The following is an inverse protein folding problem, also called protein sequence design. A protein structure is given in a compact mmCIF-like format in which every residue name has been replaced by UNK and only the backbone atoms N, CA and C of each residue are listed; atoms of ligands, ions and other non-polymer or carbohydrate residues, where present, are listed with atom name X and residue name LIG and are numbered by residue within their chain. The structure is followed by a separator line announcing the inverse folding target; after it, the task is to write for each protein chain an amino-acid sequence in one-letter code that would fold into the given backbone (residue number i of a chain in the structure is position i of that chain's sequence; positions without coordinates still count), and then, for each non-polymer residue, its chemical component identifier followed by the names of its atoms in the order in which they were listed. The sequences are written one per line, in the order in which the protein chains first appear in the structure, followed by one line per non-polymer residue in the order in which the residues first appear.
data_IF_833293633289
#
_entry.id   IF_833293633289
#
_cell.length_a   1.000
_cell.length_b   1.000
_cell.length_c   1.000
_cell.angle_alpha   90.00
_cell.angle_beta   90.00
_cell.angle_gamma   90.00
#
_symmetry.space_group_name_H-M   'P 1'
#
loop_
_entity.id
_entity.type
_entity.pdbx_description
1 polymer ?
#
# COMPACT_ATOMS: atom_id res chain seq x y z
N UNK A 1 37.13 -27.04 9.28
CA UNK A 1 37.01 -25.40 10.40
C UNK A 1 36.57 -24.36 9.28
N UNK A 2 37.27 -24.20 7.76
CA UNK A 2 36.91 -23.13 7.28
C UNK A 2 35.40 -23.25 6.22
N UNK A 3 35.38 -24.49 5.91
CA UNK A 3 33.58 -24.96 5.41
C UNK A 3 32.41 -24.70 6.05
N UNK A 4 32.57 -24.27 7.19
CA UNK A 4 31.05 -24.62 9.11
C UNK A 4 31.64 -23.07 9.04
N UNK A 5 32.24 -22.05 8.65
CA UNK A 5 32.40 -20.86 8.87
C UNK A 5 32.02 -20.14 7.51
N UNK A 6 32.26 -20.88 6.32
CA UNK A 6 31.34 -20.21 5.02
C UNK A 6 29.84 -20.56 5.18
N UNK A 7 29.33 -21.97 5.75
CA UNK A 7 28.17 -21.71 5.78
C UNK A 7 27.70 -21.07 6.94
N UNK A 8 27.95 -20.63 8.05
CA UNK A 8 27.53 -19.89 9.14
C UNK A 8 27.51 -18.17 8.35
N UNK A 9 28.44 -17.78 7.68
CA UNK A 9 28.47 -16.59 7.06
C UNK A 9 27.40 -16.51 5.79
N UNK A 10 27.30 -17.40 5.00
CA UNK A 10 25.90 -17.83 4.24
C UNK A 10 24.64 -17.77 4.61
N UNK A 11 24.43 -18.46 5.84
CA UNK A 11 23.24 -18.76 6.30
C UNK A 11 23.00 -17.62 7.02
N UNK A 12 23.65 -16.15 7.53
CA UNK A 12 23.57 -15.00 8.49
C UNK A 12 23.17 -14.07 7.12
N UNK A 13 23.66 -14.36 5.91
CA UNK A 13 23.18 -13.26 4.84
C UNK A 13 21.93 -13.74 3.93
N UNK A 14 21.38 -14.98 4.18
CA UNK A 14 20.57 -15.87 3.87
C UNK A 14 19.51 -15.14 5.10
N UNK A 15 19.49 -15.71 6.02
CA UNK A 15 18.53 -14.88 7.07
C UNK A 15 18.16 -13.43 7.14
N UNK A 16 19.58 -12.91 6.83
CA UNK A 16 19.19 -11.38 6.63
C UNK A 16 17.75 -10.52 5.29
N UNK A 17 18.28 -11.29 4.66
CA UNK A 17 17.87 -11.58 3.05
C UNK A 17 16.09 -11.94 3.30
N UNK A 18 15.68 -13.03 4.08
CA UNK A 18 14.82 -13.43 4.30
C UNK A 18 13.89 -12.07 5.26
N UNK A 19 14.52 -11.88 6.18
CA UNK A 19 13.81 -10.73 7.36
C UNK A 19 13.84 -8.56 6.40
N UNK A 20 14.51 -9.19 5.38
CA UNK A 20 14.46 -8.05 4.38
C UNK A 20 13.05 -7.74 3.82
N UNK A 21 12.99 -8.93 3.15
CA UNK A 21 11.60 -9.59 2.53
C UNK A 21 10.20 -9.04 3.24
N UNK A 22 10.44 -10.16 4.83
CA UNK A 22 9.07 -10.30 5.41
C UNK A 22 8.90 -8.85 5.79
N UNK A 23 9.62 -7.62 6.16
CA UNK A 23 9.37 -6.96 6.90
C UNK A 23 9.00 -5.83 5.83
N UNK A 24 9.38 -5.95 4.45
CA UNK A 24 8.67 -5.46 3.25
C UNK A 24 7.14 -5.74 3.02
N UNK A 25 7.10 -7.08 2.58
CA UNK A 25 5.90 -7.69 2.68
C UNK A 25 4.82 -7.57 3.33
N UNK A 26 5.12 -7.65 4.85
CA UNK A 26 4.35 -7.23 5.79
C UNK A 26 3.59 -5.39 5.78
N UNK A 27 4.88 -4.78 5.64
CA UNK A 27 4.70 -3.34 5.71
C UNK A 27 3.95 -2.98 4.66
N UNK A 28 4.00 -3.44 3.60
CA UNK A 28 3.15 -3.64 2.29
C UNK A 28 1.30 -3.84 2.50
N UNK A 29 1.57 -5.00 2.84
CA UNK A 29 0.05 -5.53 3.53
C UNK A 29 -0.56 -4.33 4.63
N UNK A 30 0.20 -4.31 5.44
CA UNK A 30 -0.46 -2.82 6.17
C UNK A 30 -0.73 -1.79 5.63
N UNK A 31 0.10 -0.89 4.80
CA UNK A 31 -0.26 -0.06 3.83
C UNK A 31 -1.29 -0.53 2.95
N UNK A 32 -1.47 -1.70 2.27
CA UNK A 32 -3.00 -1.61 1.64
C UNK A 32 -4.14 -1.66 2.13
N UNK A 33 -3.95 -2.06 3.39
CA UNK A 33 -5.38 -2.35 4.30
C UNK A 33 -5.67 -0.94 4.73
N UNK A 34 -4.65 -0.25 5.49
CA UNK A 34 -4.92 1.17 5.72
C UNK A 34 -5.38 1.61 4.52
N UNK A 35 -4.63 1.89 3.48
CA UNK A 35 -5.26 2.88 2.25
C UNK A 35 -6.62 2.43 1.98
N UNK A 36 -7.08 1.05 2.02
CA UNK A 36 -8.53 0.44 1.32
C UNK A 36 -9.49 1.27 2.69
N UNK A 37 -8.87 0.79 3.87
CA UNK A 37 -10.18 1.13 4.93
C UNK A 37 -10.17 2.80 5.26
N UNK A 38 -9.26 3.62 4.49
CA UNK A 38 -9.26 5.27 4.26
C UNK A 38 -10.23 5.59 2.86
N UNK A 39 -10.11 4.73 2.04
CA UNK A 39 -10.75 4.79 0.87
C UNK A 39 -12.24 4.56 0.97
N UNK A 40 -12.60 3.17 1.96
CA UNK A 40 -13.98 2.99 1.89
C UNK A 40 -14.77 3.79 2.67
N UNK A 41 -14.21 4.40 4.26
CA UNK A 41 -14.62 4.88 4.87
C UNK A 41 -14.75 6.24 4.07
N UNK A 42 -14.11 6.98 3.27
CA UNK A 42 -14.38 8.07 2.68
C UNK A 42 -15.61 8.34 1.72
N UNK A 43 -15.53 7.23 1.50
CA UNK A 43 -16.65 6.26 -0.03
C UNK A 43 -18.02 6.80 0.69
N UNK A 44 -17.88 5.60 2.00
CA UNK A 44 -19.18 5.68 3.08
C UNK A 44 -19.75 6.56 3.16
N UNK A 45 -19.07 7.50 3.79
CA UNK A 45 -19.35 9.19 4.10
C UNK A 45 -20.19 8.97 2.79
N UNK A 46 -19.92 9.90 1.73
CA UNK A 46 -20.75 10.13 0.38
C UNK A 46 -21.89 9.39 0.03
N UNK A 47 -21.75 8.20 0.32
CA UNK A 47 -22.66 7.33 -0.08
C UNK A 47 -24.29 7.29 1.00
N UNK A 48 -23.43 7.55 2.45
CA UNK A 48 -24.54 7.57 3.21
C UNK A 48 -25.23 8.75 3.25
N UNK A 49 -24.23 9.97 2.86
CA UNK A 49 -25.28 11.04 2.52
C UNK A 49 -25.91 11.11 1.19
N UNK A 50 -25.85 10.45 -0.03
CA UNK A 50 -26.86 10.67 -0.98
C UNK A 50 -28.01 9.59 -0.42
N UNK A 51 -28.18 8.89 0.68
CA UNK A 51 -29.29 7.59 0.88
C UNK A 51 -29.62 8.70 2.02
N UNK A 52 -29.26 9.35 2.63
CA UNK A 52 -30.04 10.33 4.05
C UNK A 52 -30.60 11.28 3.01
N UNK A 53 -30.41 12.00 1.86
CA UNK A 53 -31.08 13.19 1.61
C UNK A 53 -32.20 12.53 0.35
N UNK A 54 -32.17 11.22 -0.04
CA UNK A 54 -33.07 10.76 -0.72
C UNK A 54 -34.01 9.74 0.10
N UNK A 55 -34.72 10.21 1.01
CA UNK A 55 -35.45 9.62 1.90
C UNK A 55 -36.53 11.00 2.36
N UNK A 56 -36.59 11.77 2.28
CA UNK A 56 -37.47 12.63 2.36
C UNK A 56 -38.36 13.27 1.35
N UNK A 57 -39.49 13.22 1.94
CA UNK A 57 -41.01 13.09 1.49
C UNK A 57 -40.79 14.90 0.45
N UNK A 58 -40.30 15.76 1.19
CA UNK A 58 -40.14 17.13 -0.21
C UNK A 58 -39.62 16.97 -1.11
N UNK A 59 -38.41 16.08 -1.13
CA UNK A 59 -37.99 15.38 -2.20
C UNK A 59 -38.48 14.75 -3.11
N UNK A 60 -39.61 13.94 -2.55
CA UNK A 60 -40.01 13.48 -3.38
C UNK A 60 -40.90 14.32 -4.26
N UNK A 61 -41.92 15.30 -3.52
CA UNK A 61 -43.03 16.11 -4.06
C UNK A 61 -41.85 16.97 -4.67
N UNK A 62 -40.70 17.43 -4.76
CA UNK A 62 -39.96 17.64 -5.53
C UNK A 62 -40.12 17.31 -7.07
N UNK A 63 -39.61 15.69 -6.90
CA UNK A 63 -39.61 15.03 -8.46
C UNK A 63 -41.07 15.21 -9.18
N UNK A 64 -42.31 15.22 -8.04
CA UNK A 64 -44.02 15.60 -8.67
C UNK A 64 -43.59 16.66 -9.49
N UNK A 65 -43.37 18.50 -8.77
CA UNK A 65 -43.23 19.37 -8.72
C UNK A 65 -42.32 20.08 -9.59
N UNK A 66 -41.31 19.98 -9.65
CA UNK A 66 -40.11 19.98 -10.02
C UNK A 66 -39.92 21.65 -9.19
N UNK A 67 -40.03 22.01 -8.04
CA UNK A 67 -39.86 22.98 -7.48
C UNK A 67 -38.36 23.40 -7.51
N UNK A 68 -37.97 24.60 -8.82
CA UNK A 68 -36.21 24.55 -8.32
C UNK A 68 -35.52 25.55 -7.64
N UNK A 69 -36.87 26.25 -6.96
CA UNK A 69 -36.60 27.36 -5.78
C UNK A 69 -36.03 26.30 -4.79
N UNK A 70 -37.06 25.11 -4.68
CA UNK A 70 -36.72 24.50 -2.74
C UNK A 70 -35.35 23.70 -3.26
N UNK A 71 -35.46 23.12 -4.96
CA UNK A 71 -34.10 22.33 -4.81
C UNK A 71 -32.71 23.04 -4.32
N UNK A 72 -32.88 24.53 -4.50
CA UNK A 72 -31.37 24.95 -4.37
C UNK A 72 -31.55 25.68 -3.39
N UNK A 73 -32.29 26.06 -2.66
CA UNK A 73 -32.55 26.55 -1.24
C UNK A 73 -32.04 24.91 -0.11
N UNK A 74 -32.48 23.96 -0.23
CA UNK A 74 -32.26 22.90 0.33
C UNK A 74 -31.57 21.52 0.01
N UNK A 75 -30.68 21.97 -1.60
CA UNK A 75 -30.11 20.70 -1.92
C UNK A 75 -28.44 20.87 -2.01
N UNK A 76 -28.85 22.27 -2.79
CA UNK A 76 -27.37 22.79 -3.18
C UNK A 76 -26.02 23.40 -2.22
N UNK A 77 -27.20 23.48 -0.96
CA UNK A 77 -26.07 23.32 0.21
C UNK A 77 -24.96 22.49 0.23
N UNK A 78 -25.24 21.30 -0.05
CA UNK A 78 -24.32 19.84 -0.12
C UNK A 78 -23.02 20.24 -1.20
N UNK A 79 -23.40 21.12 -1.83
CA UNK A 79 -22.13 21.29 -2.66
C UNK A 79 -20.82 21.83 -1.91
N UNK A 80 -21.05 22.74 -0.82
CA UNK A 80 -20.43 23.24 -0.04
C UNK A 80 -20.14 22.35 1.29
N UNK A 81 -20.63 22.10 1.70
CA UNK A 81 -20.86 21.24 2.80
C UNK A 81 -19.86 20.05 2.76
N UNK A 82 -20.18 19.50 1.94
CA UNK A 82 -19.51 17.79 1.70
C UNK A 82 -18.24 17.96 0.68
N UNK A 83 -18.12 18.92 -0.12
CA UNK A 83 -17.21 19.53 -1.07
C UNK A 83 -17.64 18.35 -2.45
N UNK A 84 -18.64 18.52 -2.36
CA UNK A 84 -19.61 17.89 -4.04
C UNK A 84 -19.11 18.90 -5.07
N UNK A 85 -18.74 18.61 -6.12
CA UNK A 85 -18.91 19.24 -7.22
C UNK A 85 -19.90 19.37 -8.13
N UNK A 86 -20.95 18.54 -8.09
CA UNK A 86 -22.12 18.69 -8.70
C UNK A 86 -23.22 17.05 -8.17
N UNK A 87 -24.69 17.66 -8.54
CA UNK A 87 -25.32 17.10 -8.11
C UNK A 87 -26.45 17.17 -9.43
N UNK A 88 -27.50 16.13 -9.24
CA UNK A 88 -28.73 16.11 -10.56
C UNK A 88 -29.50 15.35 -10.15
N UNK A 89 -30.97 15.19 -10.87
CA UNK A 89 -31.89 14.32 -10.48
C UNK A 89 -32.55 14.04 -11.69
N UNK A 90 -33.25 12.86 -12.09
CA UNK A 90 -33.63 11.91 -13.19
C UNK A 90 -35.04 11.44 -12.55
N UNK A 91 -35.81 11.59 -13.60
CA UNK A 91 -37.08 10.93 -12.67
C UNK A 91 -37.11 9.00 -13.31
N UNK A 92 -37.74 8.82 -13.16
CA UNK A 92 -38.01 6.85 -13.01
C UNK A 92 -37.64 6.79 -14.39
N UNK A 93 -37.67 7.73 -15.71
CA UNK A 93 -37.82 7.36 -17.10
C UNK A 93 -36.42 7.89 -17.50
N UNK A 94 -35.68 8.27 -16.66
CA UNK A 94 -34.69 9.04 -16.88
C UNK A 94 -34.42 10.03 -17.76
N UNK A 95 -35.37 10.88 -17.58
CA UNK A 95 -35.53 12.48 -17.97
C UNK A 95 -34.89 13.40 -16.84
N UNK A 96 -34.16 14.26 -17.26
CA UNK A 96 -33.73 15.25 -16.76
C UNK A 96 -34.18 16.22 -15.96
N UNK A 97 -34.23 16.04 -15.25
CA UNK A 97 -35.34 17.43 -13.99
C UNK A 97 -34.36 18.78 -13.74
N UNK A 98 -32.96 18.59 -12.69
CA UNK A 98 -32.19 19.97 -12.93
C UNK A 98 -30.66 19.40 -12.17
N UNK A 99 -29.86 20.44 -12.24
CA UNK A 99 -28.53 20.02 -11.29
C UNK A 99 -28.05 21.55 -10.96
N UNK A 100 -27.27 21.38 -10.09
CA UNK A 100 -26.37 22.54 -9.43
C UNK A 100 -25.12 21.79 -9.10
N UNK A 101 -24.43 22.92 -10.08
CA UNK A 101 -22.51 22.50 -9.80
C UNK A 101 -21.79 23.40 -9.74
N UNK A 102 -20.71 23.00 -9.21
CA UNK A 102 -19.51 23.74 -8.74
C UNK A 102 -18.84 24.51 -9.87
N UNK A 103 -18.27 25.59 -10.13
CA UNK A 103 -17.93 26.11 -11.48
C UNK A 103 -16.59 25.22 -12.02
N UNK A 104 -16.32 24.11 -11.37
CA UNK A 104 -15.41 23.17 -11.66
C UNK A 104 -15.46 21.94 -12.46
N UNK A 105 -16.89 21.88 -12.37
CA UNK A 105 -17.63 21.23 -13.62
C UNK A 105 -18.75 22.17 -13.97
N UNK A 106 -18.28 21.97 -15.37
CA UNK A 106 -19.19 22.73 -16.44
C UNK A 106 -20.20 22.14 -17.18
N UNK A 107 -19.63 20.55 -17.78
CA UNK A 107 -20.74 19.52 -18.15
C UNK A 107 -21.79 19.94 -17.38
N UNK A 108 -22.93 19.65 -18.28
CA UNK A 108 -24.33 19.92 -18.02
C UNK A 108 -24.89 18.11 -17.66
N UNK A 109 -25.31 17.43 -18.26
CA UNK A 109 -25.58 16.29 -18.31
C UNK A 109 -24.05 14.68 -18.90
N UNK A 110 -23.76 14.13 -18.18
CA UNK A 110 -23.01 13.23 -17.94
C UNK A 110 -24.00 11.37 -17.22
N UNK A 111 -24.55 11.12 -16.92
CA UNK A 111 -25.09 10.35 -16.58
C UNK A 111 -25.86 9.53 -17.49
N UNK A 112 -25.21 8.18 -17.98
CA UNK A 112 -25.75 7.71 -18.86
C UNK A 112 -27.13 6.73 -18.32
N UNK A 113 -27.73 6.66 -19.51
CA UNK A 113 -29.29 5.81 -19.32
C UNK A 113 -29.11 4.93 -18.02
N UNK A 114 -28.16 3.90 -18.56
CA UNK A 114 -27.66 2.53 -18.42
C UNK A 114 -27.50 2.92 -16.92
N UNK A 115 -27.01 3.66 -16.60
CA UNK A 115 -26.44 4.06 -14.80
C UNK A 115 -27.16 4.52 -14.85
N UNK A 116 -28.64 5.04 -14.63
CA UNK A 116 -30.06 5.32 -14.28
C UNK A 116 -30.88 3.81 -13.98
N UNK A 117 -31.09 2.92 -15.19
CA UNK A 117 -31.36 1.67 -15.01
C UNK A 117 -31.39 0.86 -14.39
N UNK A 118 -29.82 0.82 -14.21
CA UNK A 118 -28.74 0.19 -12.85
C UNK A 118 -29.58 0.54 -11.85
N UNK A 119 -29.44 2.08 -11.19
CA UNK A 119 -29.27 2.77 -9.81
C UNK A 119 -30.98 1.98 -9.32
N UNK A 120 -32.34 2.27 -10.68
CA UNK A 120 -33.20 1.96 -9.91
C UNK A 120 -33.38 0.18 -9.66
N UNK A 121 -32.27 -0.50 -10.05
CA UNK A 121 -32.57 -1.98 -9.58
C UNK A 121 -32.19 -2.11 -8.48
N UNK A 122 -30.77 -1.34 -8.13
CA UNK A 122 -29.32 -1.40 -7.25
C UNK A 122 -30.50 -0.52 -5.69
N UNK A 123 -30.92 0.57 -5.94
CA UNK A 123 -31.28 1.49 -4.96
C UNK A 123 -30.40 2.44 -4.70
N UNK A 124 -29.20 1.97 -4.53
CA UNK A 124 -28.15 3.25 -4.16
C UNK A 124 -26.85 2.21 -4.78
N UNK A 125 -26.00 3.00 -5.92
CA UNK A 125 -24.98 2.52 -6.56
C UNK A 125 -23.74 3.65 -6.21
N UNK A 126 -22.34 2.90 -6.08
CA UNK A 126 -21.42 4.05 -6.27
C UNK A 126 -20.23 3.49 -7.87
N UNK A 127 -20.06 4.53 -8.30
CA UNK A 127 -18.94 4.14 -9.58
C UNK A 127 -18.53 5.70 -9.99
N UNK A 128 -17.57 5.60 -11.19
CA UNK A 128 -17.12 6.34 -11.56
C UNK A 128 -16.96 6.96 -12.96
N UNK A 129 -17.23 7.86 -13.10
CA UNK A 129 -16.99 8.50 -14.81
C UNK A 129 -15.84 9.23 -15.12
N UNK A 130 -15.89 9.09 -16.48
CA UNK A 130 -14.49 9.90 -17.22
C UNK A 130 -15.59 11.08 -17.82
N UNK A 131 -15.50 12.53 -17.46
CA UNK A 131 -16.07 13.56 -18.36
C UNK A 131 -14.80 14.18 -18.97
N UNK A 132 -15.13 15.37 -19.59
CA UNK A 132 -13.98 16.04 -19.89
C UNK A 132 -13.08 17.35 -18.98
N UNK A 133 -13.60 17.38 -17.61
CA UNK A 133 -12.85 18.03 -16.61
C UNK A 133 -12.39 17.05 -16.09
N UNK A 134 -12.35 15.59 -16.16
CA UNK A 134 -11.56 14.65 -15.08
C UNK A 134 -12.43 13.57 -15.06
N UNK A 135 -11.44 12.59 -13.57
CA UNK A 135 -12.74 11.49 -13.76
C UNK A 135 -13.29 11.84 -12.21
N UNK A 136 -14.53 11.93 -11.90
CA UNK A 136 -15.96 12.19 -10.60
C UNK A 136 -16.19 10.67 -10.44
N UNK A 137 -15.99 10.77 -9.10
CA UNK A 137 -17.15 9.58 -8.19
C UNK A 137 -18.03 9.69 -8.01
N UNK A 138 -19.30 9.17 -8.41
CA UNK A 138 -20.34 9.20 -8.54
C UNK A 138 -21.25 8.08 -7.15
N UNK A 139 -21.75 8.92 -6.15
CA UNK A 139 -22.61 7.99 -5.75
C UNK A 139 -24.13 8.46 -5.94
N UNK A 140 -24.92 7.49 -5.70
CA UNK A 140 -26.44 7.78 -6.62
C UNK A 140 -26.81 7.18 -5.44
N UNK A 141 -28.52 7.28 -4.83
CA UNK A 141 -29.57 6.71 -4.63
C UNK A 141 -30.83 7.00 -4.91
N UNK A 142 -31.91 5.58 -5.06
CA UNK A 142 -33.43 6.19 -5.79
C UNK A 142 -34.05 7.12 -4.80
N UNK A 143 -34.81 8.04 -4.95
CA UNK A 143 -35.76 8.60 -3.96
C UNK A 143 -36.64 7.96 -3.24
N UNK A 144 -36.99 8.29 -2.21
CA UNK A 144 -38.07 7.42 -1.97
C UNK A 144 -38.69 7.94 -0.52
N UNK A 145 -39.92 8.04 0.21
CA UNK A 145 -40.69 8.86 1.41
C UNK A 145 -40.09 8.55 1.99
N UNK A 146 -40.36 9.31 3.91
CA UNK A 146 -39.34 9.36 4.44
C UNK A 146 -39.65 8.09 5.38
N UNK A 147 -40.62 7.35 5.07
CA UNK A 147 -41.19 5.97 5.84
C UNK A 147 -40.83 4.74 4.99
N UNK A 148 -39.80 5.18 4.07
CA UNK A 148 -39.19 3.61 3.24
C UNK A 148 -37.38 4.34 3.05
N UNK A 149 -37.02 4.66 4.68
CA UNK A 149 -35.63 5.11 4.63
C UNK A 149 -34.89 3.81 4.08
N UNK A 150 -35.21 2.53 4.22
CA UNK A 150 -34.35 0.91 3.51
C UNK A 150 -34.65 1.08 2.32
N UNK A 151 -35.41 1.54 1.34
CA UNK A 151 -35.88 2.05 0.26
C UNK A 151 -36.49 0.22 -0.46
N UNK A 152 -37.11 0.08 0.36
CA UNK A 152 -37.71 -1.56 0.22
C UNK A 152 -39.35 -1.81 0.40
N UNK A 153 -39.95 -0.76 0.54
CA UNK A 153 -41.34 -0.46 0.68
C UNK A 153 -41.76 -0.03 -0.46
N UNK A 154 -41.46 0.92 -1.27
CA UNK A 154 -42.46 1.87 -2.32
C UNK A 154 -41.20 1.70 -3.56
N UNK A 155 -41.81 2.18 -4.38
CA UNK A 155 -41.57 2.29 -5.97
C UNK A 155 -40.52 3.92 -5.49
N UNK A 156 -39.46 3.70 -6.41
CA UNK A 156 -38.77 4.98 -6.31
C UNK A 156 -39.77 6.31 -7.31
N UNK A 157 -39.40 6.82 -6.64
CA UNK A 157 -40.29 8.97 -7.62
C UNK A 157 -38.84 9.24 -8.30
N UNK A 158 -37.57 9.18 -8.18
CA UNK A 158 -36.85 9.34 -9.01
C UNK A 158 -35.09 8.87 -8.77
N UNK A 159 -34.29 9.72 -9.29
CA UNK A 159 -32.93 8.99 -8.76
C UNK A 159 -32.11 10.35 -8.95
N UNK A 160 -31.55 10.35 -7.61
CA UNK A 160 -30.16 11.58 -7.48
C UNK A 160 -29.29 11.24 -7.30
N UNK A 161 -28.12 11.96 -8.04
CA UNK A 161 -26.31 11.77 -8.35
C UNK A 161 -26.05 12.56 -7.91
N UNK A 162 -24.68 12.53 -7.08
CA UNK A 162 -24.32 13.17 -6.55
C UNK A 162 -22.18 13.29 -7.02
N UNK A 163 -21.67 13.86 -7.50
CA UNK A 163 -20.43 13.61 -8.36
C UNK A 163 -19.44 14.62 -7.67
N UNK A 164 -18.30 14.20 -7.31
CA UNK A 164 -17.23 14.84 -6.94
C UNK A 164 -15.58 14.66 -8.03
N UNK A 165 -15.48 15.15 -8.00
CA UNK A 165 -14.14 15.47 -8.83
C UNK A 165 -12.50 15.26 -8.52
N UNK A 166 -12.11 14.33 -8.68
CA UNK A 166 -11.11 13.53 -8.66
C UNK A 166 -9.89 14.61 -9.27
N UNK A 167 -10.01 15.46 -8.61
CA UNK A 167 -8.27 16.64 -8.91
C UNK A 167 -7.38 16.84 -8.24
N UNK A 168 -6.50 17.34 -8.02
CA UNK A 168 -5.01 17.72 -7.42
C UNK A 168 -5.41 18.17 -5.82
N UNK A 169 -6.83 19.49 -5.90
CA UNK A 169 -7.34 19.46 -4.26
C UNK A 169 -7.58 18.30 -3.54
N UNK A 170 -8.37 17.32 -4.29
CA UNK A 170 -8.87 15.94 -3.60
C UNK A 170 -7.95 15.09 -3.48
N UNK A 171 -6.59 15.33 -4.22
CA UNK A 171 -5.75 14.18 -3.78
C UNK A 171 -4.98 15.05 -2.73
N UNK A 172 -4.86 16.31 -2.74
CA UNK A 172 -3.82 16.87 -1.90
C UNK A 172 -4.72 16.59 -0.33
N UNK A 173 -5.55 16.58 -0.50
CA UNK A 173 -6.56 16.41 1.23
C UNK A 173 -6.14 14.86 1.74
N UNK A 174 -6.39 13.85 0.61
CA UNK A 174 -6.11 12.52 0.57
C UNK A 174 -4.55 12.25 1.36
N UNK A 175 -3.68 12.80 0.35
CA UNK A 175 -2.45 12.45 1.28
C UNK A 175 -2.21 13.17 2.40
N UNK A 176 -2.90 14.15 2.39
CA UNK A 176 -2.43 14.54 4.08
C UNK A 176 -2.72 13.26 4.77
N UNK A 177 -4.13 13.18 5.06
CA UNK A 177 -4.56 12.04 5.77
C UNK A 177 -4.15 10.64 5.60
N UNK A 178 -3.59 10.40 4.47
CA UNK A 178 -3.05 8.90 4.12
C UNK A 178 -1.38 8.61 4.53
N UNK A 179 -0.73 10.04 3.99
CA UNK A 179 0.80 10.07 4.04
C UNK A 179 1.31 9.67 2.83
N UNK A 180 0.41 9.52 1.52
CA UNK A 180 0.51 9.12 0.86
C UNK A 180 0.92 9.83 -0.64
N UNK A 181 1.81 9.68 -1.32
CA UNK A 181 1.63 10.46 -2.86
C UNK A 181 0.57 9.16 -3.67
N UNK A 182 -0.21 10.02 -4.17
CA UNK A 182 -1.67 9.71 -5.38
C UNK A 182 -1.57 10.55 -6.62
N UNK A 183 -1.45 9.46 -7.38
CA UNK A 183 -1.52 9.56 -8.82
C UNK A 183 -2.58 8.55 -9.96
N UNK A 184 -2.53 9.17 -10.99
CA UNK A 184 -3.27 8.69 -11.98
C UNK A 184 -1.82 7.70 -12.63
N UNK A 185 -2.63 6.29 -12.53
CA UNK A 185 -1.28 5.32 -13.23
C UNK A 185 -1.35 5.69 -14.96
N UNK A 186 0.08 5.95 -15.05
CA UNK A 186 0.53 5.72 -16.68
C UNK A 186 1.35 4.84 -16.60
N UNK A 187 2.39 3.91 -15.92
CA UNK A 187 3.18 3.21 -16.23
C UNK A 187 3.70 2.90 -14.51
N UNK A 188 3.71 2.16 -13.89
CA UNK A 188 4.57 1.90 -12.58
C UNK A 188 6.22 1.22 -13.43
N UNK A 189 6.79 2.31 -12.93
CA UNK A 189 8.58 2.49 -12.86
C UNK A 189 8.21 1.78 -11.24
N UNK A 190 7.84 0.51 -10.86
CA UNK A 190 8.35 0.07 -9.10
C UNK A 190 9.82 0.32 -8.72
N UNK A 191 9.79 1.50 -8.22
CA UNK A 191 11.73 1.56 -7.71
C UNK A 191 11.37 0.84 -6.15
N UNK A 192 12.10 0.24 -5.55
CA UNK A 192 12.15 -0.87 -4.68
C UNK A 192 12.06 -0.35 -3.42
N UNK A 193 12.02 1.38 -3.06
CA UNK A 193 11.64 1.75 -1.56
C UNK A 193 10.38 2.39 -1.45
N UNK A 194 9.48 1.79 -2.24
CA UNK A 194 8.35 1.74 -1.77
C UNK A 194 7.35 1.40 -1.71
N UNK A 195 5.96 1.55 -0.10
CA UNK A 195 4.78 0.14 -0.80
C UNK A 195 4.23 0.82 -1.19
N UNK A 196 3.08 -0.02 -1.76
CA UNK A 196 2.10 0.98 -2.93
C UNK A 196 0.82 -0.04 -3.00
N UNK A 197 -0.04 1.26 -3.18
CA UNK A 197 -1.45 0.32 -4.09
C UNK A 197 -1.91 0.32 -4.76
N UNK A 198 -2.49 -0.27 -5.99
CA UNK A 198 -3.05 0.01 -7.30
C UNK A 198 -4.56 -0.23 -7.31
N UNK A 199 -5.70 0.70 -7.46
CA UNK A 199 -6.46 0.36 -7.35
C UNK A 199 -7.46 1.16 -8.46
N UNK A 200 -8.46 0.17 -8.91
CA UNK A 200 -8.87 0.29 -10.38
C UNK A 200 -10.08 0.77 -9.73
N UNK A 201 -10.63 2.19 -11.01
CA UNK A 201 -11.48 2.56 -10.97
C UNK A 201 -12.74 2.45 -11.98
N UNK A 202 -13.68 1.98 -11.65
CA UNK A 202 -14.95 1.30 -12.49
C UNK A 202 -16.05 2.28 -12.46
N UNK A 203 -16.27 2.00 -14.06
CA UNK A 203 -18.01 2.82 -14.25
C UNK A 203 -18.67 1.55 -13.59
N UNK A 204 -20.22 1.94 -13.60
CA UNK A 204 -21.66 1.64 -13.68
C UNK A 204 -21.40 0.03 -14.27
N UNK A 205 -20.76 -0.48 -15.23
CA UNK A 205 -21.02 -1.61 -15.89
C UNK A 205 -19.50 -2.52 -15.38
N UNK A 206 -19.07 -2.14 -14.01
CA UNK A 206 -17.78 -2.83 -13.59
C UNK A 206 -16.51 -2.81 -14.54
N UNK A 207 -16.68 -1.68 -15.76
CA UNK A 207 -15.42 -1.63 -16.29
C UNK A 207 -14.57 -0.37 -16.20
N UNK A 208 -13.35 -1.41 -15.94
CA UNK A 208 -11.96 -0.25 -15.31
C UNK A 208 -11.72 1.13 -16.10
N UNK A 209 -12.20 2.21 -15.67
CA UNK A 209 -11.87 3.67 -16.98
C UNK A 209 -10.17 4.16 -16.63
N UNK A 210 -9.78 3.92 -15.38
CA UNK A 210 -8.05 4.69 -14.77
C UNK A 210 -8.01 3.57 -13.60
N UNK A 211 -6.65 3.87 -13.42
CA UNK A 211 -6.17 3.46 -12.28
C UNK A 211 -5.80 4.41 -11.54
N UNK A 212 -5.98 4.32 -9.84
CA UNK A 212 -5.08 5.22 -9.10
C UNK A 212 -4.05 4.24 -8.48
N UNK A 213 -3.08 5.26 -8.21
CA UNK A 213 -2.01 4.49 -7.59
C UNK A 213 -1.25 5.25 -6.09
N UNK A 214 -1.09 4.96 -5.29
CA UNK A 214 -1.23 5.01 -3.69
C UNK A 214 0.21 4.99 -3.47
N UNK A 215 0.90 5.59 -3.27
CA UNK A 215 2.80 5.33 -2.82
C UNK A 215 3.23 5.49 -1.57
N UNK A 216 3.60 5.13 -1.03
CA UNK A 216 4.92 5.39 0.32
C UNK A 216 5.53 5.22 0.52
N UNK A 217 6.72 6.35 0.55
CA UNK A 217 8.07 6.06 1.02
C UNK A 217 8.38 4.77 1.72
N UNK A 218 9.27 3.42 1.57
CA UNK A 218 9.50 2.49 2.53
C UNK A 218 11.06 2.93 2.92
N UNK A 219 10.54 4.01 4.10
CA UNK A 219 11.76 4.45 5.01
C UNK A 219 12.58 3.48 6.29
N UNK A 220 12.30 2.03 6.21
CA UNK A 220 13.23 1.21 7.31
C UNK A 220 14.24 0.99 6.04
N UNK A 221 15.73 1.86 6.92
CA UNK A 221 16.62 1.15 6.26
C UNK A 221 17.78 0.21 6.94
N UNK A 222 18.20 -0.97 6.19
CA UNK A 222 18.71 -2.45 6.51
C UNK A 222 20.21 -1.94 6.61
N UNK A 223 20.69 -0.73 6.55
CA UNK A 223 22.38 -0.14 6.78
C UNK A 223 22.96 -0.83 7.72
N UNK A 224 22.29 -0.40 9.26
CA UNK A 224 22.87 -0.63 10.43
C UNK A 224 23.15 -2.26 10.41
N UNK A 225 21.99 -3.10 9.91
CA UNK A 225 22.08 -4.31 10.01
C UNK A 225 23.18 -5.12 9.34
N UNK A 226 23.19 -4.67 8.24
CA UNK A 226 24.14 -4.86 7.09
C UNK A 226 26.02 -4.10 7.65
N UNK A 227 25.83 -3.66 8.08
CA UNK A 227 27.03 -3.06 8.80
C UNK A 227 27.42 -4.19 9.77
N UNK A 228 26.60 -4.42 11.04
CA UNK A 228 26.99 -5.39 12.23
C UNK A 228 27.58 -7.06 11.34
N UNK A 229 26.62 -7.35 10.21
CA UNK A 229 27.22 -8.70 9.91
C UNK A 229 28.25 -8.40 9.31
N UNK A 230 28.89 -7.52 8.69
CA UNK A 230 30.08 -7.60 8.13
C UNK A 230 31.14 -7.46 9.31
N UNK A 231 30.54 -6.18 9.81
CA UNK A 231 31.51 -6.20 11.40
C UNK A 231 31.89 -8.09 12.00
N UNK A 232 30.59 -8.56 12.35
CA UNK A 232 30.65 -10.24 12.99
C UNK A 232 31.59 -10.74 11.60
N UNK A 233 31.52 -11.07 10.28
CA UNK A 233 32.11 -11.57 9.84
C UNK A 233 33.30 -11.49 9.52
N UNK A 234 34.31 -9.99 9.67
CA UNK A 234 35.81 -9.69 10.14
C UNK A 234 36.26 -10.25 10.82
N UNK A 235 35.18 -10.04 12.43
CA UNK A 235 35.74 -10.64 13.36
C UNK A 235 35.54 -12.29 13.26
N UNK A 236 34.61 -13.31 12.89
CA UNK A 236 34.79 -14.30 12.64
C UNK A 236 36.13 -14.71 11.74
N UNK A 237 36.23 -13.68 10.52
CA UNK A 237 37.83 -14.00 9.76
C UNK A 237 39.29 -13.74 10.45
N UNK A 238 39.59 -12.84 11.62
CA UNK A 238 40.05 -12.54 11.52
C UNK A 238 40.49 -13.72 13.25
N UNK A 239 39.28 -14.19 13.78
CA UNK A 239 39.84 -15.47 15.18
C UNK A 239 39.89 -16.74 14.35
N UNK A 240 39.50 -16.95 12.98
CA UNK A 240 40.10 -18.15 12.30
C UNK A 240 41.38 -18.02 11.99
N UNK A 241 42.05 -16.85 11.31
CA UNK A 241 43.77 -16.57 11.20
C UNK A 241 44.33 -16.34 12.29
N UNK A 242 43.79 -16.07 14.20
CA UNK A 242 45.15 -16.28 14.32
C UNK A 242 44.66 -17.75 15.07
N UNK A 243 43.77 -18.32 15.36
CA UNK A 243 43.38 -20.14 15.39
C UNK A 243 44.22 -20.68 14.51
N UNK A 244 44.34 -20.51 13.49
CA UNK A 244 45.32 -20.61 12.43
C UNK A 244 47.05 -20.94 12.54
N UNK A 245 47.32 -19.49 13.20
CA UNK A 245 48.24 -18.98 13.18
C UNK A 245 48.93 -19.82 14.64
N UNK A 246 48.55 -20.14 15.53
CA UNK A 246 48.57 -20.94 17.00
C UNK A 246 48.30 -21.88 16.74
N UNK A 247 47.30 -22.67 16.23
CA UNK A 247 48.10 -23.66 15.80
C UNK A 247 48.79 -23.92 14.88
N UNK A 248 49.60 -23.39 14.46
CA UNK A 248 50.54 -24.10 12.97
C UNK A 248 52.05 -23.40 13.99
N UNK A 249 51.80 -23.08 15.16
CA UNK A 249 52.64 -22.23 16.15
C UNK A 249 52.94 -23.90 16.77
N UNK A 250 51.96 -24.04 17.76
CA UNK A 250 52.28 -24.69 18.92
C UNK A 250 51.92 -25.85 18.67
N UNK A 251 50.98 -26.46 17.60
CA UNK A 251 50.54 -27.88 17.35
C UNK A 251 51.31 -28.49 16.05
N UNK A 252 51.36 -28.12 15.02
CA UNK A 252 52.01 -28.46 13.97
C UNK A 252 53.30 -28.49 13.86
N UNK A 253 54.37 -27.23 13.85
CA UNK A 253 55.69 -27.08 14.06
C UNK A 253 55.82 -28.43 14.96
N UNK A 254 55.77 -28.42 16.00
CA UNK A 254 56.43 -29.24 17.01
C UNK A 254 56.67 -30.98 16.94
N UNK A 255 54.89 -30.90 16.16
CA UNK A 255 54.52 -32.60 15.38
C UNK A 255 55.26 -32.75 14.58
N UNK A 256 55.76 -32.01 13.50
CA UNK A 256 56.52 -32.15 11.76
C UNK A 256 57.79 -32.44 12.61
N UNK A 257 58.51 -31.64 13.74
CA UNK A 257 59.78 -32.01 14.04
C UNK A 257 59.82 -33.26 14.88
N UNK A 258 58.78 -33.76 15.57
CA UNK A 258 58.95 -35.08 16.20
C UNK A 258 58.91 -36.18 15.09
N UNK A 259 57.92 -35.82 14.04
CA UNK A 259 57.83 -36.81 12.82
C UNK A 259 58.69 -36.84 12.13
N UNK A 260 59.96 -36.18 12.24
CA UNK A 260 61.20 -35.90 11.20
C UNK A 260 62.53 -36.79 11.92
N UNK A 261 62.28 -36.25 13.49
CA UNK A 261 63.56 -37.50 14.38
C UNK A 261 63.05 -38.80 13.95
N UNK A 262 61.38 -38.95 14.48
CA UNK A 262 61.47 -40.54 14.17
C UNK A 262 61.20 -41.16 13.02
N UNK A 263 61.59 -40.22 11.70
CA UNK A 263 61.77 -40.66 10.63
C UNK A 263 62.90 -41.59 10.33
N UNK A 264 63.69 -39.94 10.37
CA UNK A 264 65.74 -40.03 9.96
C UNK A 264 65.87 -39.65 10.45
N UNK A 265 66.00 -39.72 12.14
CA UNK A 265 67.17 -39.54 13.17
C UNK A 265 67.89 -38.07 13.46
N UNK A 266 67.15 -37.37 12.37
CA UNK A 266 67.71 -35.65 12.25
C UNK A 266 68.28 -35.20 13.75
N UNK A 267 69.59 -35.20 14.17
CA UNK A 267 69.62 -34.33 15.46
C UNK A 267 69.27 -32.99 15.19
N UNK A 268 69.16 -32.18 14.06
CA UNK A 268 68.79 -30.29 13.73
C UNK A 268 67.16 -30.34 14.00
N UNK A 269 66.44 -31.19 14.15
CA UNK A 269 64.94 -31.20 14.69
C UNK A 269 65.24 -31.24 15.93
N UNK A 270 65.97 -32.37 16.80
CA UNK A 270 65.83 -31.71 18.06
C UNK A 270 66.07 -30.90 19.15
N UNK A 271 67.50 -29.97 18.24
CA UNK A 271 67.35 -28.29 18.76
C UNK A 271 66.71 -27.70 18.36
N UNK A 272 65.83 -27.84 17.64
CA UNK A 272 64.67 -27.06 16.73
C UNK A 272 63.67 -27.41 17.89
N UNK A 273 63.01 -28.38 18.60
CA UNK A 273 62.18 -28.62 19.93
C UNK A 273 62.87 -27.89 20.83
N UNK A 274 63.73 -27.92 21.23
CA UNK A 274 64.31 -27.09 22.79
C UNK A 274 64.03 -25.80 22.60
N UNK A 275 63.90 -25.18 21.59
CA UNK A 275 63.82 -23.52 21.26
C UNK A 275 62.09 -23.50 21.74
N UNK A 276 61.35 -24.25 21.20
CA UNK A 276 59.67 -24.42 21.24
C UNK A 276 59.52 -24.16 22.54
N UNK A 277 58.72 -23.03 23.29
CA UNK A 277 58.00 -22.80 24.47
C UNK A 277 56.95 -23.74 24.54
N UNK A 278 56.51 -24.22 26.16
CA UNK A 278 55.73 -25.06 25.86
C UNK A 278 55.96 -26.64 26.53
N UNK A 279 55.31 -27.69 26.46
CA UNK A 279 55.48 -28.98 26.79
C UNK A 279 56.34 -29.64 25.95
N UNK A 280 56.00 -29.54 24.49
CA UNK A 280 56.87 -30.22 23.61
C UNK A 280 58.89 -30.03 23.93
N UNK A 281 58.92 -28.62 24.72
CA UNK A 281 60.39 -28.13 25.29
C UNK A 281 60.99 -29.72 26.31
N UNK A 282 60.13 -30.69 26.53
CA UNK A 282 60.72 -31.52 27.44
C UNK A 282 60.86 -32.61 26.85
N UNK A 283 60.46 -33.01 25.22
CA UNK A 283 60.37 -33.82 24.96
C UNK A 283 62.20 -34.61 23.99
N UNK A 284 62.63 -32.96 23.70
CA UNK A 284 63.74 -32.52 22.75
C UNK A 284 64.61 -32.83 23.73
N UNK A 285 64.59 -32.52 25.36
CA UNK A 285 65.46 -32.87 26.80
C UNK A 285 66.42 -34.55 26.68
#
# INVERSE_FOLDING_TARGET
MSFALLVLVASLYYYMKVQEKEIYDSSNKIYKNEINSLVKLNSENYTSLAVEITYWDEFVDFVKTKDIKWFNSSVANVLDTYKVEYVCVYDTKGNFITKVSSPKIKTVKFIPQEAIDKLLKKKVDKFYLKIPEGVVEICAATIHPSDDPYKNKTKPSGCFFMARLLDNEYFANFEKISTSNIDFFKHPEVKSKAVYLVMPLKDYNNKVIKHLIYKRAFNIDFWITKYILIVITIALILSWVIYYYYANKWSKLPLSFIKKILKTGDASSIQSLKNIKGEFRYIGK
#
